data_IF_395348555498
#
_entry.id   IF_395348555498
#
_cell.length_a   1.000
_cell.length_b   1.000
_cell.length_c   1.000
_cell.angle_alpha   90.00
_cell.angle_beta   90.00
_cell.angle_gamma   90.00
#
_symmetry.space_group_name_H-M   'P 1'
#
loop_
_entity.id
_entity.type
_entity.pdbx_description
1 polymer ?
#
# COMPACT_ATOMS: atom_id res chain seq x y z
N UNK A 1 -23.25 -21.61 -69.72
CA UNK A 1 -24.66 -22.05 -69.95
C UNK A 1 -25.42 -22.20 -68.97
N UNK A 2 -26.64 -21.74 -68.75
CA UNK A 2 -27.99 -22.32 -68.31
C UNK A 2 -27.73 -22.46 -66.87
N UNK A 3 -28.88 -21.80 -65.90
CA UNK A 3 -29.81 -21.32 -66.44
C UNK A 3 -29.99 -20.51 -64.63
N UNK A 4 -30.50 -19.80 -64.27
CA UNK A 4 -31.97 -19.19 -64.39
C UNK A 4 -33.08 -19.70 -63.38
N UNK A 5 -33.38 -19.07 -62.32
CA UNK A 5 -35.18 -18.80 -62.08
C UNK A 5 -35.48 -17.97 -61.05
N UNK A 6 -36.10 -17.20 -61.44
CA UNK A 6 -36.44 -15.87 -60.71
C UNK A 6 -38.06 -16.40 -60.32
N UNK A 7 -38.45 -15.81 -58.94
CA UNK A 7 -39.97 -14.82 -58.89
C UNK A 7 -40.29 -14.92 -57.28
N UNK A 8 -40.78 -14.20 -56.18
CA UNK A 8 -41.86 -13.52 -56.45
C UNK A 8 -41.70 -11.60 -56.07
N UNK A 9 -42.08 -11.31 -56.31
CA UNK A 9 -42.27 -10.14 -55.53
C UNK A 9 -43.77 -9.80 -54.87
N UNK A 10 -44.21 -9.35 -53.60
CA UNK A 10 -44.97 -9.02 -53.42
C UNK A 10 -45.02 -7.66 -52.36
N UNK A 11 -46.06 -6.60 -52.69
CA UNK A 11 -45.97 -5.36 -51.99
C UNK A 11 -46.90 -5.59 -51.07
N UNK A 12 -46.60 -5.39 -50.20
CA UNK A 12 -47.82 -4.83 -48.89
C UNK A 12 -47.48 -3.63 -48.27
N UNK A 13 -48.56 -3.02 -48.63
CA UNK A 13 -48.43 -1.27 -47.75
C UNK A 13 -48.52 -1.13 -46.11
N UNK A 14 -47.68 -0.23 -45.31
CA UNK A 14 -47.89 0.38 -44.74
C UNK A 14 -48.04 0.02 -42.83
N UNK A 15 -47.25 0.00 -42.32
CA UNK A 15 -47.54 0.91 -41.13
C UNK A 15 -46.60 2.24 -40.14
N UNK A 16 -46.49 2.69 -40.17
CA UNK A 16 -45.68 3.92 -39.47
C UNK A 16 -45.99 3.87 -38.18
N UNK A 17 -44.44 3.35 -37.57
CA UNK A 17 -44.80 2.90 -35.89
C UNK A 17 -43.44 4.16 -35.69
N UNK A 18 -43.59 5.10 -35.18
CA UNK A 18 -42.43 5.75 -34.30
C UNK A 18 -42.10 5.57 -32.95
N UNK A 19 -40.79 4.40 -33.34
CA UNK A 19 -39.80 3.83 -32.12
C UNK A 19 -39.11 5.14 -31.61
N UNK A 20 -39.68 5.42 -30.71
CA UNK A 20 -38.85 5.90 -30.03
C UNK A 20 -37.39 6.00 -29.57
N UNK A 21 -36.42 6.11 -30.14
CA UNK A 21 -35.37 6.53 -30.45
C UNK A 21 -34.87 7.00 -28.69
N UNK A 22 -34.54 6.28 -27.98
CA UNK A 22 -33.58 6.43 -26.78
C UNK A 22 -32.18 7.06 -27.05
N UNK A 23 -32.02 8.41 -27.21
CA UNK A 23 -30.75 8.92 -27.17
C UNK A 23 -30.59 8.80 -25.91
N UNK A 24 -30.03 7.83 -25.59
CA UNK A 24 -28.67 8.11 -24.40
C UNK A 24 -28.02 9.09 -24.50
N UNK A 25 -28.58 10.16 -23.92
CA UNK A 25 -27.45 11.32 -23.94
C UNK A 25 -25.72 11.06 -23.10
N UNK A 26 -25.01 10.48 -23.55
CA UNK A 26 -23.98 10.31 -22.88
C UNK A 26 -23.64 11.58 -22.33
N UNK A 27 -23.16 11.87 -20.87
CA UNK A 27 -22.96 12.80 -19.89
C UNK A 27 -21.71 13.15 -20.46
N UNK A 28 -21.51 14.13 -20.83
CA UNK A 28 -19.79 14.63 -21.73
C UNK A 28 -18.89 14.38 -20.48
N UNK A 29 -17.96 13.13 -20.24
CA UNK A 29 -17.39 13.12 -18.63
C UNK A 29 -16.45 14.76 -18.47
N UNK A 30 -16.66 14.97 -17.36
CA UNK A 30 -15.80 16.02 -17.56
C UNK A 30 -13.89 15.69 -16.83
N UNK A 31 -13.12 16.70 -17.02
CA UNK A 31 -12.05 16.12 -16.11
C UNK A 31 -11.61 17.83 -15.76
N UNK A 32 -10.69 17.26 -14.87
CA UNK A 32 -10.04 17.76 -13.66
C UNK A 32 -8.72 17.63 -13.88
N UNK A 33 -7.75 18.85 -14.22
CA UNK A 33 -6.32 18.69 -14.42
C UNK A 33 -5.35 19.35 -13.14
N UNK A 34 -4.73 18.69 -12.49
CA UNK A 34 -3.65 18.87 -11.82
C UNK A 34 -1.94 18.60 -12.20
N UNK A 35 -1.40 19.85 -11.15
CA UNK A 35 -0.20 20.12 -11.35
C UNK A 35 0.06 18.77 -9.72
N UNK A 36 0.98 17.61 -9.78
CA UNK A 36 1.18 17.17 -8.33
C UNK A 36 3.03 17.03 -8.57
N UNK A 37 3.34 16.35 -7.19
CA UNK A 37 4.53 15.48 -7.42
C UNK A 37 4.30 14.06 -7.25
N UNK A 38 5.36 13.79 -7.92
CA UNK A 38 5.20 12.40 -8.87
C UNK A 38 6.80 11.74 -9.02
N UNK A 39 7.07 11.06 -7.97
CA UNK A 39 8.30 10.62 -8.09
C UNK A 39 8.70 9.25 -8.49
N UNK A 40 9.35 8.70 -9.14
CA UNK A 40 9.43 7.03 -9.81
C UNK A 40 10.59 6.93 -9.10
N UNK A 41 11.44 5.86 -8.57
CA UNK A 41 12.65 5.68 -7.82
C UNK A 41 12.75 3.97 -7.63
N UNK A 42 13.94 4.04 -7.25
CA UNK A 42 14.15 2.80 -6.91
C UNK A 42 14.51 2.73 -5.38
N UNK A 43 13.65 2.32 -4.66
CA UNK A 43 13.96 1.93 -2.97
C UNK A 43 15.68 2.09 -3.25
N UNK A 44 16.07 2.75 -1.71
CA UNK A 44 17.30 2.45 -1.19
C UNK A 44 17.76 1.41 -0.94
N UNK A 45 16.68 0.28 -0.06
CA UNK A 45 17.12 -0.93 0.61
C UNK A 45 17.18 -1.76 -0.95
N UNK A 46 16.63 -1.58 -2.26
CA UNK A 46 16.83 -2.46 -3.26
C UNK A 46 17.61 -1.61 -3.92
N UNK A 47 18.47 -0.68 -3.89
CA UNK A 47 19.63 -0.07 -4.95
C UNK A 47 20.86 -1.31 -4.46
N UNK A 48 21.34 -2.15 -4.88
CA UNK A 48 22.66 -2.83 -5.39
C UNK A 48 23.69 -1.78 -5.62
N UNK A 49 23.70 -0.93 -5.99
CA UNK A 49 24.56 -0.08 -6.63
C UNK A 49 25.30 1.00 -5.74
N UNK A 50 23.58 1.94 -4.71
CA UNK A 50 24.09 2.77 -3.92
C UNK A 50 23.41 2.08 -2.61
N UNK A 51 23.85 1.40 -1.91
CA UNK A 51 23.23 0.41 -0.99
C UNK A 51 22.62 2.11 0.60
N UNK A 52 21.42 1.65 0.57
CA UNK A 52 20.65 2.68 1.70
C UNK A 52 20.17 3.87 0.74
N UNK A 53 20.36 4.50 -0.74
CA UNK A 53 20.26 5.36 -1.42
C UNK A 53 19.68 5.04 -2.33
N UNK A 54 18.08 6.06 -2.02
CA UNK A 54 17.26 6.26 -3.12
C UNK A 54 17.16 6.95 -4.22
N UNK A 55 17.28 6.18 -5.67
CA UNK A 55 17.77 7.27 -6.66
C UNK A 55 16.28 7.28 -7.48
N UNK A 56 16.24 8.74 -7.90
CA UNK A 56 14.64 8.95 -8.60
C UNK A 56 15.23 9.60 -10.08
N UNK A 57 14.37 8.35 -10.65
CA UNK A 57 14.20 8.45 -12.27
C UNK A 57 13.83 10.05 -12.95
N UNK A 58 12.96 10.32 -12.40
CA UNK A 58 12.09 11.70 -12.06
C UNK A 58 12.98 12.78 -12.24
N UNK A 59 14.03 12.96 -11.19
CA UNK A 59 15.19 13.54 -10.81
C UNK A 59 16.41 13.35 -12.58
N UNK A 60 16.58 14.40 -13.22
CA UNK A 60 17.75 14.61 -14.19
C UNK A 60 18.66 15.12 -13.55
N UNK A 61 19.23 15.37 -12.38
CA UNK A 61 20.96 15.30 -12.06
C UNK A 61 21.11 13.85 -12.10
N UNK A 62 22.49 13.94 -12.71
CA UNK A 62 23.54 12.87 -12.44
C UNK A 62 24.73 12.90 -12.10
N UNK A 63 25.78 12.28 -11.91
CA UNK A 63 26.97 11.90 -11.47
C UNK A 63 27.82 11.90 -12.34
N UNK A 64 27.52 12.39 -13.82
CA UNK A 64 28.18 12.81 -14.99
C UNK A 64 27.62 14.17 -15.40
N UNK A 65 26.62 14.40 -15.01
CA UNK A 65 26.40 15.80 -15.47
C UNK A 65 26.29 16.09 -16.78
N UNK A 66 25.50 14.67 -17.50
CA UNK A 66 25.07 15.08 -18.85
C UNK A 66 23.57 15.61 -18.82
N UNK A 67 23.21 15.38 -20.26
CA UNK A 67 21.74 16.04 -20.34
C UNK A 67 21.38 17.69 -19.45
N UNK A 68 22.42 18.10 -19.96
CA UNK A 68 22.22 19.70 -19.11
C UNK A 68 21.79 19.99 -18.10
N UNK A 69 21.66 18.65 -16.64
CA UNK A 69 21.70 18.81 -15.49
C UNK A 69 23.18 18.57 -14.80
N UNK A 70 22.55 19.78 -13.11
CA UNK A 70 23.96 19.34 -12.51
C UNK A 70 24.59 17.80 -12.54
N UNK A 71 26.20 18.11 -11.57
CA UNK A 71 26.89 16.80 -11.97
C UNK A 71 26.83 16.28 -10.31
N UNK A 72 25.45 16.08 -9.88
CA UNK A 72 24.71 15.48 -8.92
C UNK A 72 23.87 14.55 -8.92
N UNK A 73 23.89 13.15 -7.80
CA UNK A 73 23.40 12.18 -8.06
C UNK A 73 22.05 12.48 -7.47
N UNK A 74 21.20 11.93 -8.22
CA UNK A 74 19.57 11.91 -7.70
C UNK A 74 19.09 11.38 -6.94
N UNK A 75 19.41 11.81 -6.22
CA UNK A 75 18.92 11.37 -4.29
C UNK A 75 18.32 11.97 -4.14
N UNK A 76 17.11 13.19 -4.49
CA UNK A 76 16.14 14.32 -4.10
C UNK A 76 15.32 14.28 -4.91
N UNK A 77 14.18 13.98 -4.38
CA UNK A 77 12.44 14.02 -5.29
C UNK A 77 12.74 14.98 -5.84
N UNK A 78 11.55 15.94 -6.86
CA UNK A 78 11.35 16.20 -7.56
C UNK A 78 9.85 16.46 -7.03
N UNK A 79 9.42 17.92 -6.68
CA UNK A 79 7.99 18.90 -6.96
C UNK A 79 7.52 19.02 -7.94
N UNK A 80 6.29 19.08 -8.32
CA UNK A 80 5.18 19.75 -9.24
C UNK A 80 5.80 19.46 -10.40
N UNK A 81 6.00 18.18 -10.44
CA UNK A 81 7.18 17.08 -12.04
C UNK A 81 6.07 16.66 -12.91
N UNK A 82 5.09 16.19 -12.27
CA UNK A 82 3.71 15.32 -13.08
C UNK A 82 2.23 16.33 -13.35
N UNK A 83 1.49 15.43 -14.15
CA UNK A 83 0.18 16.27 -14.81
C UNK A 83 -0.72 15.14 -14.30
N UNK A 84 -1.46 15.33 -13.19
CA UNK A 84 -2.47 14.44 -12.84
C UNK A 84 -4.17 14.71 -13.60
N UNK A 85 -4.64 13.84 -14.11
CA UNK A 85 -6.02 14.07 -15.09
C UNK A 85 -7.30 13.01 -13.62
N UNK A 86 -8.14 13.87 -13.35
CA UNK A 86 -9.03 13.03 -13.15
C UNK A 86 -10.37 13.71 -13.93
N UNK A 87 -11.04 12.03 -13.96
CA UNK A 87 -12.69 12.38 -14.93
C UNK A 87 -13.58 12.67 -13.63
N UNK A 88 -14.73 13.33 -13.89
CA UNK A 88 -16.07 13.00 -13.05
C UNK A 88 -16.72 11.37 -12.66
N UNK A 89 -16.22 11.02 -12.82
CA UNK A 89 -16.22 8.78 -12.52
C UNK A 89 -15.44 8.83 -11.70
N UNK A 90 -14.43 9.29 -11.27
CA UNK A 90 -13.36 9.44 -10.22
C UNK A 90 -12.03 8.50 -11.26
N UNK A 91 -11.87 8.20 -12.34
CA UNK A 91 -10.67 7.62 -12.73
C UNK A 91 -9.56 8.99 -13.15
N UNK A 92 -8.15 7.85 -12.60
CA UNK A 92 -6.96 8.88 -12.24
C UNK A 92 -6.32 8.38 -13.72
N UNK A 93 -5.37 9.73 -14.50
CA UNK A 93 -4.51 9.35 -15.43
C UNK A 93 -3.34 10.46 -14.89
N UNK A 94 -2.27 9.67 -14.66
CA UNK A 94 -0.97 10.80 -14.44
C UNK A 94 -0.03 10.39 -15.77
N UNK A 95 0.47 11.56 -15.99
CA UNK A 95 1.38 12.14 -17.31
C UNK A 95 2.69 12.17 -16.36
N UNK A 96 3.99 11.42 -16.55
CA UNK A 96 5.14 11.27 -15.68
C UNK A 96 6.53 11.39 -16.79
N UNK A 97 7.15 12.88 -16.54
CA UNK A 97 8.68 12.65 -17.02
C UNK A 97 9.32 12.09 -16.80
N UNK A 98 10.68 11.38 -17.27
CA UNK A 98 11.72 10.90 -16.58
C UNK A 98 12.75 11.00 -17.55
N UNK A 99 13.18 12.40 -16.87
CA UNK A 99 14.46 12.93 -17.57
C UNK A 99 15.66 12.25 -17.82
N UNK A 100 16.32 11.55 -16.38
CA UNK A 100 17.39 10.62 -15.98
C UNK A 100 17.82 10.34 -16.94
N UNK A 101 19.20 10.95 -17.65
CA UNK A 101 20.15 10.15 -18.70
C UNK A 101 21.00 9.05 -18.79
N UNK A 102 21.19 8.81 -17.26
CA UNK A 102 22.55 7.32 -16.82
C UNK A 102 21.25 6.57 -15.97
N UNK A 103 20.66 6.54 -15.72
CA UNK A 103 19.37 5.39 -15.32
C UNK A 103 18.45 5.47 -15.88
N UNK A 104 18.53 4.42 -17.37
CA UNK A 104 17.53 4.48 -18.69
C UNK A 104 16.59 3.96 -18.10
N UNK A 105 15.81 3.85 -18.14
CA UNK A 105 14.22 3.29 -17.80
C UNK A 105 14.08 2.08 -19.20
N UNK A 106 13.98 1.03 -19.14
CA UNK A 106 14.08 -0.04 -20.69
C UNK A 106 12.52 -0.69 -20.17
N UNK A 107 12.25 -0.88 -18.70
CA UNK A 107 10.55 -1.88 -19.13
C UNK A 107 10.17 -1.28 -17.60
N UNK A 108 9.00 -0.92 -17.76
CA UNK A 108 8.28 -0.67 -16.45
C UNK A 108 6.52 -1.68 -16.51
N UNK A 109 6.57 -2.60 -15.95
CA UNK A 109 5.17 -2.91 -16.31
C UNK A 109 5.10 -3.78 -14.17
N UNK A 110 4.38 -4.52 -14.12
CA UNK A 110 3.58 -4.96 -12.65
C UNK A 110 3.53 -4.65 -11.69
N UNK A 111 2.56 -3.77 -11.61
CA UNK A 111 1.74 -2.92 -10.69
C UNK A 111 0.42 -3.26 -10.50
N UNK A 112 0.13 -3.71 -9.27
CA UNK A 112 -1.28 -4.11 -9.15
C UNK A 112 -2.50 -3.15 -8.78
N UNK A 113 -1.80 -1.92 -8.62
CA UNK A 113 -2.73 -0.86 -8.65
C UNK A 113 -2.67 0.04 -9.11
N UNK A 114 -1.91 0.04 -10.21
CA UNK A 114 -1.57 0.85 -11.45
C UNK A 114 -1.25 0.45 -12.74
N UNK A 115 -1.63 1.12 -13.51
CA UNK A 115 -1.18 0.65 -15.46
C UNK A 115 -1.13 1.14 -15.92
N UNK A 116 -0.14 0.43 -16.85
CA UNK A 116 1.00 1.72 -17.82
C UNK A 116 -0.07 1.65 -19.03
N UNK A 117 -0.31 2.49 -19.50
CA UNK A 117 -1.34 2.74 -20.68
C UNK A 117 -0.66 3.37 -21.74
N UNK A 118 1.00 4.21 -21.61
CA UNK A 118 1.28 4.68 -22.57
C UNK A 118 3.02 4.63 -21.95
N UNK A 119 3.54 4.15 -22.82
CA UNK A 119 5.41 4.75 -22.77
C UNK A 119 5.63 5.06 -23.80
N UNK A 120 6.73 6.38 -23.59
CA UNK A 120 7.29 7.12 -25.13
C UNK A 120 8.82 6.29 -24.96
N UNK A 121 9.12 6.03 -25.80
CA UNK A 121 10.71 5.88 -26.40
C UNK A 121 10.82 7.16 -26.88
N UNK A 122 12.85 7.10 -26.21
CA UNK A 122 13.60 8.28 -27.23
C UNK A 122 13.96 7.20 -28.32
N UNK A 123 14.86 7.63 -29.11
CA UNK A 123 15.77 6.53 -30.18
C UNK A 123 17.41 7.06 -30.47
N UNK A 124 17.85 7.74 -28.63
CA UNK A 124 19.30 8.19 -28.52
C UNK A 124 19.93 6.64 -28.03
N UNK A 125 20.92 6.69 -28.42
CA UNK A 125 22.17 5.37 -27.92
C UNK A 125 22.50 5.46 -26.42
N UNK A 126 22.14 5.00 -25.45
CA UNK A 126 22.80 4.83 -24.56
C UNK A 126 23.66 3.65 -24.01
N UNK A 127 25.28 4.18 -24.15
CA UNK A 127 26.00 3.08 -23.82
C UNK A 127 26.84 2.79 -22.52
N UNK A 128 27.71 2.25 -22.23
CA UNK A 128 28.82 1.89 -21.00
C UNK A 128 29.86 0.95 -21.98
N UNK A 129 30.77 1.71 -22.24
CA UNK A 129 31.42 0.49 -23.43
C UNK A 129 31.34 0.60 -24.23
N UNK A 130 31.34 -1.33 -24.28
CA UNK A 130 30.72 -2.11 -25.62
C UNK A 130 29.25 -2.64 -25.40
N UNK A 131 28.59 -2.60 -24.66
CA UNK A 131 27.17 -2.61 -24.62
C UNK A 131 26.29 -1.13 -24.45
N UNK A 132 25.43 -1.51 -25.01
CA UNK A 132 25.11 -0.41 -26.00
C UNK A 132 23.09 -0.75 -26.03
N UNK A 133 21.97 0.23 -25.34
CA UNK A 133 20.86 0.09 -25.56
C UNK A 133 20.42 1.37 -26.72
N UNK A 134 19.45 0.69 -27.91
CA UNK A 134 18.88 2.01 -28.68
C UNK A 134 17.20 2.37 -27.97
N UNK A 135 17.56 3.88 -27.54
CA UNK A 135 16.10 4.14 -26.77
C UNK A 135 16.15 3.84 -25.39
N UNK A 136 15.06 5.02 -24.77
CA UNK A 136 15.02 4.45 -23.29
C UNK A 136 13.08 5.15 -23.23
N UNK A 137 12.73 4.93 -22.45
CA UNK A 137 11.10 5.43 -21.58
C UNK A 137 11.60 6.44 -21.18
N UNK A 138 11.24 7.99 -21.77
CA UNK A 138 11.45 8.97 -21.37
C UNK A 138 10.06 9.65 -20.54
N UNK A 139 8.95 9.14 -20.85
CA UNK A 139 7.43 9.90 -20.57
C UNK A 139 6.62 8.50 -20.51
N UNK A 140 5.54 8.33 -19.34
CA UNK A 140 4.96 7.28 -18.90
C UNK A 140 3.02 7.95 -18.76
N UNK A 141 2.50 7.38 -19.62
CA UNK A 141 0.93 7.63 -18.70
C UNK A 141 0.49 6.27 -18.24
N UNK A 142 0.03 6.31 -17.24
CA UNK A 142 -0.14 5.65 -15.85
C UNK A 142 -1.85 5.68 -15.84
N UNK A 143 -2.30 4.89 -15.63
CA UNK A 143 -3.88 4.56 -15.00
C UNK A 143 -3.75 4.25 -13.35
N UNK A 144 -4.05 5.44 -12.18
CA UNK A 144 -3.98 4.79 -10.85
C UNK A 144 -5.40 3.74 -10.54
N UNK A 145 -5.33 3.07 -10.18
CA UNK A 145 -6.86 2.23 -10.08
C UNK A 145 -6.63 2.41 -8.85
N UNK A 146 -6.39 3.01 -7.74
CA UNK A 146 -6.91 3.63 -6.10
C UNK A 146 -5.94 5.12 -6.02
N UNK A 147 -6.11 5.51 -4.76
CA UNK A 147 -5.70 6.76 -4.20
C UNK A 147 -4.67 6.05 -3.14
N UNK A 148 -4.20 5.30 -2.95
CA UNK A 148 -2.78 5.04 -2.09
C UNK A 148 -1.66 5.96 -2.11
N UNK A 149 -0.95 6.54 -3.41
CA UNK A 149 -0.48 7.71 -3.65
C UNK A 149 1.14 6.67 -3.58
N UNK A 150 0.86 5.03 -3.93
CA UNK A 150 2.62 4.48 -3.75
C UNK A 150 1.65 3.05 -4.82
N UNK A 151 2.84 2.97 -5.40
CA UNK A 151 2.24 2.50 -6.59
C UNK A 151 3.93 1.67 -7.07
N UNK A 152 3.89 0.11 -6.88
CA UNK A 152 5.13 -0.46 -6.81
C UNK A 152 4.91 -1.24 -8.21
N UNK A 153 5.88 -1.35 -9.00
CA UNK A 153 6.34 -2.07 -10.38
C UNK A 153 7.02 -2.75 -10.06
N UNK A 154 6.78 -4.56 -10.36
CA UNK A 154 7.83 -5.01 -10.03
C UNK A 154 8.26 -5.47 -11.30
N UNK A 155 7.81 -5.36 -12.57
CA UNK A 155 8.46 -5.69 -13.86
C UNK A 155 9.27 -4.56 -14.42
N UNK A 156 10.46 -4.17 -14.02
CA UNK A 156 10.79 -2.92 -14.29
C UNK A 156 12.40 -3.48 -14.83
N UNK A 157 12.82 -2.95 -15.93
CA UNK A 157 13.95 -2.71 -15.93
C UNK A 157 15.09 -1.66 -16.46
N UNK A 158 15.96 -1.09 -15.50
CA UNK A 158 16.99 -0.14 -16.01
C UNK A 158 18.01 -0.59 -16.55
N UNK A 159 18.70 0.34 -17.54
CA UNK A 159 20.18 0.05 -18.07
C UNK A 159 20.74 1.90 -17.47
N UNK A 160 21.48 1.42 -16.52
CA UNK A 160 22.84 2.28 -16.04
C UNK A 160 23.77 2.33 -16.60
N UNK A 161 23.56 3.22 -17.44
CA UNK A 161 25.45 3.54 -18.38
C UNK A 161 26.78 3.62 -17.69
N UNK A 162 26.70 3.62 -16.56
CA UNK A 162 27.55 3.52 -15.73
C UNK A 162 28.23 2.33 -15.37
N UNK A 163 26.98 1.30 -15.08
CA UNK A 163 27.48 0.35 -14.88
C UNK A 163 27.76 -0.97 -16.14
N UNK A 164 26.60 -1.12 -16.97
CA UNK A 164 26.79 -1.50 -18.57
C UNK A 164 26.25 -2.54 -18.63
N UNK A 165 25.02 -2.85 -17.76
CA UNK A 165 24.50 -3.81 -17.15
C UNK A 165 22.95 -3.89 -17.47
N UNK A 166 22.07 -4.61 -18.15
CA UNK A 166 20.76 -4.15 -17.31
C UNK A 166 20.59 -4.73 -15.76
N UNK A 167 19.93 -3.87 -15.41
CA UNK A 167 19.10 -4.02 -13.77
C UNK A 167 17.66 -4.17 -13.72
N UNK A 168 17.83 -5.61 -13.26
CA UNK A 168 16.13 -5.89 -13.17
C UNK A 168 16.16 -5.37 -11.31
N UNK A 169 15.34 -4.37 -11.00
CA UNK A 169 14.73 -4.13 -10.12
C UNK A 169 13.02 -3.13 -9.71
N UNK A 170 12.68 -3.67 -8.62
CA UNK A 170 11.03 -2.76 -8.58
C UNK A 170 11.34 -1.33 -8.37
N UNK A 171 10.28 -0.58 -9.34
CA UNK A 171 10.46 0.80 -9.21
C UNK A 171 9.45 1.21 -8.05
N UNK A 172 9.64 2.11 -6.96
CA UNK A 172 8.30 2.63 -6.47
C UNK A 172 7.99 3.89 -7.36
N UNK A 173 7.14 4.08 -7.39
CA UNK A 173 5.84 5.44 -7.84
C UNK A 173 5.27 6.01 -6.57
N UNK A 174 5.93 7.14 -5.85
CA UNK A 174 5.11 7.98 -5.28
C UNK A 174 4.18 9.02 -5.69
N UNK A 175 2.92 9.09 -5.46
CA UNK A 175 2.41 10.38 -6.08
C UNK A 175 1.46 11.28 -4.86
N UNK A 176 1.68 12.44 -4.78
CA UNK A 176 1.45 13.31 -3.79
C UNK A 176 -0.32 13.84 -4.09
N UNK A 177 -1.04 13.24 -3.23
CA UNK A 177 -2.12 13.40 -4.09
C UNK A 177 -3.51 14.47 -2.90
N UNK A 178 -2.22 15.33 -2.07
CA UNK A 178 -3.36 15.84 -0.86
C UNK A 178 -3.89 17.31 -1.47
N UNK A 179 -3.49 17.51 -2.51
CA UNK A 179 -4.56 18.92 -3.52
C UNK A 179 -5.08 18.34 -4.78
N UNK A 180 -5.66 17.19 -4.66
CA UNK A 180 -6.50 16.52 -5.79
C UNK A 180 -7.88 16.36 -4.96
N UNK A 181 -8.57 16.82 -5.48
CA UNK A 181 -10.54 16.64 -5.50
C UNK A 181 -10.70 15.53 -6.07
N UNK A 182 -10.80 14.47 -5.73
CA UNK A 182 -11.15 13.29 -6.23
C UNK A 182 -12.87 12.91 -6.09
N UNK A 183 -13.75 13.23 -7.09
CA UNK A 183 -15.23 13.12 -6.93
C UNK A 183 -15.17 11.51 -6.64
N UNK A 184 -16.06 11.64 -5.00
CA UNK A 184 -16.92 10.52 -4.65
C UNK A 184 -17.66 9.57 -5.36
N UNK A 185 -17.10 8.12 -5.88
CA UNK A 185 -18.10 7.54 -6.92
C UNK A 185 -19.29 7.83 -6.04
N UNK A 186 -20.41 8.25 -7.07
CA UNK A 186 -21.75 8.01 -7.29
C UNK A 186 -22.64 6.67 -7.00
N UNK A 187 -23.02 6.17 -6.15
CA UNK A 187 -23.47 4.71 -6.17
C UNK A 187 -24.56 5.26 -7.02
N UNK A 188 -24.57 3.75 -7.56
CA UNK A 188 -25.71 3.71 -8.98
C UNK A 188 -27.08 3.76 -8.17
N UNK A 189 -28.51 4.34 -9.00
CA UNK A 189 -29.31 4.34 -8.48
C UNK A 189 -29.93 3.03 -9.08
N UNK A 190 -29.94 2.26 -7.25
CA UNK A 190 -30.97 1.13 -7.39
C UNK A 190 -32.08 0.83 -8.15
N UNK A 191 -32.13 0.70 -9.86
CA UNK A 191 -32.94 0.48 -10.50
C UNK A 191 -34.45 -0.89 -9.23
N UNK A 192 -35.22 0.76 -9.00
CA UNK A 192 -36.18 -0.08 -8.32
C UNK A 192 -37.77 -0.36 -9.47
N UNK A 193 -37.98 -1.89 -9.22
CA UNK A 193 -38.18 -2.65 -9.92
C UNK A 193 -40.24 -1.83 -10.03
N UNK A 194 -40.60 -1.59 -11.37
CA UNK A 194 -41.73 -1.20 -11.97
C UNK A 194 -42.83 -1.89 -11.42
N UNK A 195 -43.46 -2.26 -10.70
CA UNK A 195 -44.78 -2.73 -10.74
C UNK A 195 -45.65 -1.82 -10.88
N UNK A 196 -46.65 -2.05 -11.97
CA UNK A 196 -48.02 -1.53 -12.62
C UNK A 196 -49.28 -1.60 -12.32
N UNK A 197 -49.68 -0.15 -12.34
CA UNK A 197 -50.82 -0.71 -12.14
C UNK A 197 -52.40 -0.22 -11.00
N UNK A 198 -53.16 0.43 -10.48
CA UNK A 198 -54.07 0.64 -9.76
C UNK A 198 -54.40 2.35 -9.54
N UNK A 199 -55.08 2.75 -10.58
CA UNK A 199 -56.08 4.00 -10.83
C UNK A 199 -57.18 4.42 -9.33
N UNK A 200 -57.25 5.58 -8.96
CA UNK A 200 -58.82 5.98 -7.98
C UNK A 200 -58.28 6.34 -6.67
N UNK A 201 -58.55 7.46 -6.60
CA UNK A 201 -59.71 8.26 -6.20
C UNK A 201 -59.08 9.62 -5.86
N UNK A 202 -59.48 11.22 -6.20
CA UNK A 202 -59.21 12.17 -5.69
C UNK A 202 -60.11 12.46 -4.60
N UNK A 203 -59.58 13.42 -3.59
CA UNK A 203 -60.40 14.48 -3.02
C UNK A 203 -59.14 15.36 -2.29
N UNK A 204 -59.37 16.54 -2.47
CA UNK A 204 -58.90 17.93 -2.99
C UNK A 204 -58.72 18.21 -1.03
N UNK A 205 -57.78 18.87 -0.46
CA UNK A 205 -58.10 20.51 -0.01
C UNK A 205 -56.25 20.88 0.19
N UNK A 206 -56.38 22.29 0.26
CA UNK A 206 -55.56 23.25 0.66
C UNK A 206 -56.16 24.04 1.46
N UNK A 207 -55.67 25.13 1.92
CA UNK A 207 -54.19 25.30 2.89
C UNK A 207 -53.97 25.81 4.51
N UNK A 208 -52.64 26.14 4.77
CA UNK A 208 -52.39 27.09 5.53
C UNK A 208 -52.78 27.27 6.93
N UNK A 209 -52.20 28.24 8.28
CA UNK A 209 -50.57 28.58 8.11
C UNK A 209 -50.24 28.51 9.52
N UNK A 210 -48.94 28.92 9.31
CA UNK A 210 -48.29 29.44 10.36
C UNK A 210 -48.40 29.52 12.07
N UNK A 211 -47.90 29.23 13.04
CA UNK A 211 -46.96 29.88 14.06
C UNK A 211 -45.59 30.38 14.30
N UNK A 212 -45.08 31.10 14.63
CA UNK A 212 -43.70 31.16 15.04
C UNK A 212 -43.25 31.75 16.36
N UNK A 213 -42.37 31.13 17.24
CA UNK A 213 -42.24 31.66 18.69
C UNK A 213 -40.84 31.55 18.89
N UNK A 214 -40.38 32.61 18.91
CA UNK A 214 -38.18 32.70 19.34
C UNK A 214 -38.54 33.02 20.57
N UNK A 215 -36.86 32.94 21.41
CA UNK A 215 -37.01 32.42 22.25
C UNK A 215 -36.49 33.08 23.58
N UNK A 216 -36.15 32.63 25.12
CA UNK A 216 -35.91 33.37 26.09
C UNK A 216 -35.03 32.07 26.44
N UNK A 217 -34.05 33.02 27.19
CA UNK A 217 -32.72 32.38 28.13
C UNK A 217 -32.35 31.94 29.02
N UNK A 218 -31.20 30.92 29.61
CA UNK A 218 -29.85 31.30 30.30
C UNK A 218 -30.23 31.04 31.60
N UNK A 219 -29.43 29.55 31.95
CA UNK A 219 -28.34 29.77 32.70
C UNK A 219 -27.89 28.47 33.68
N UNK A 220 -27.00 28.04 33.47
CA UNK A 220 -25.95 26.45 34.41
C UNK A 220 -25.79 27.54 35.31
N UNK A 221 -25.72 26.90 36.46
CA UNK A 221 -24.54 26.60 37.34
C UNK A 221 -24.49 25.10 38.29
N UNK A 222 -23.32 24.71 38.00
CA UNK A 222 -22.64 23.56 38.98
C UNK A 222 -23.22 22.63 39.86
N UNK A 223 -21.83 21.60 39.87
CA UNK A 223 -22.17 20.32 40.01
C UNK A 223 -21.44 19.97 41.69
N UNK A 224 -21.97 18.45 42.54
CA UNK A 224 -21.06 17.87 43.29
C UNK A 224 -22.07 17.35 44.57
N UNK A 225 -21.91 15.65 44.67
CA UNK A 225 -21.43 15.16 45.98
C UNK A 225 -22.60 13.87 46.03
N UNK A 226 -22.61 12.75 46.07
CA UNK A 226 -22.67 11.40 46.61
C UNK A 226 -23.13 11.48 47.80
N UNK A 227 -23.57 10.24 48.59
CA UNK A 227 -23.45 8.47 47.75
C UNK A 227 -24.94 7.18 48.55
N UNK A 228 -24.38 6.16 47.55
CA UNK A 228 -25.03 4.94 48.20
C UNK A 228 -26.67 4.50 47.87
N UNK A 229 -26.78 3.29 47.39
CA UNK A 229 -26.98 2.25 47.62
C UNK A 229 -27.15 1.11 46.46
N UNK A 230 -26.86 0.27 46.07
CA UNK A 230 -27.53 -1.26 45.18
C UNK A 230 -27.52 -2.10 46.47
N UNK A 231 -28.37 -3.54 46.19
CA UNK A 231 -29.29 -4.03 44.11
C UNK A 231 -30.51 -4.64 44.74
N UNK A 232 -31.73 -5.00 43.37
CA UNK A 232 -31.79 -5.92 43.08
C UNK A 232 -33.54 -6.43 43.85
N UNK A 233 -34.66 -6.74 42.99
CA UNK A 233 -34.91 -7.53 41.73
C UNK A 233 -36.29 -7.15 41.22
N UNK A 234 -36.85 -7.16 40.01
CA UNK A 234 -37.62 -7.74 39.50
C UNK A 234 -37.93 -7.76 38.23
N UNK A 235 -38.41 -8.79 37.18
CA UNK A 235 -37.95 -9.38 35.82
C UNK A 235 -38.66 -8.42 34.89
N UNK A 236 -38.21 -7.88 33.78
CA UNK A 236 -38.87 -7.78 32.51
C UNK A 236 -39.41 -8.42 31.69
N UNK A 237 -40.50 -8.50 30.96
CA UNK A 237 -41.69 -9.65 30.11
C UNK A 237 -41.44 -8.79 28.25
N UNK A 238 -40.94 -7.45 28.17
CA UNK A 238 -40.91 -7.58 26.86
C UNK A 238 -40.08 -6.00 26.77
N UNK A 239 -38.94 -5.93 25.80
CA UNK A 239 -39.45 -4.92 24.96
C UNK A 239 -38.58 -5.22 23.23
N UNK A 240 -39.84 -5.16 22.53
CA UNK A 240 -39.28 -4.66 21.18
C UNK A 240 -38.52 -4.98 20.15
N UNK A 241 -38.97 -5.36 18.67
CA UNK A 241 -38.35 -5.67 17.61
C UNK A 241 -37.80 -4.52 17.07
N UNK A 242 -36.13 -4.56 16.52
CA UNK A 242 -35.32 -4.24 15.50
C UNK A 242 -35.68 -2.61 15.62
N UNK A 243 -34.34 -2.36 15.31
CA UNK A 243 -32.96 -3.09 14.05
C UNK A 243 -31.59 -2.91 15.00
N UNK A 244 -30.83 -3.84 14.47
CA UNK A 244 -29.71 -4.34 14.39
C UNK A 244 -28.72 -3.76 13.37
N UNK A 245 -28.40 -2.18 13.08
CA UNK A 245 -27.54 -1.50 12.31
C UNK A 245 -26.47 -1.74 12.98
N UNK A 246 -25.51 -3.11 12.13
CA UNK A 246 -24.22 -3.02 12.50
C UNK A 246 -23.75 -3.53 10.98
N UNK A 247 -22.85 -1.78 10.95
CA UNK A 247 -21.27 -2.06 10.59
C UNK A 247 -20.64 -1.85 11.62
N UNK A 248 -19.95 -2.28 11.91
CA UNK A 248 -18.79 -1.85 12.76
C UNK A 248 -17.74 -2.76 12.33
N UNK A 249 -17.58 -2.00 10.88
CA UNK A 249 -15.34 -1.93 10.28
C UNK A 249 -14.98 -0.96 11.29
N UNK A 250 -14.20 -1.34 12.28
CA UNK A 250 -13.60 -0.21 12.70
C UNK A 250 -12.94 0.45 12.26
N UNK A 251 -12.98 1.60 12.48
CA UNK A 251 -12.72 3.03 12.02
C UNK A 251 -11.20 2.19 11.23
N UNK A 252 -11.03 2.79 10.02
CA UNK A 252 -9.85 2.89 9.15
C UNK A 252 -9.54 3.85 10.07
N UNK A 253 -7.97 3.39 10.66
CA UNK A 253 -6.91 4.11 11.47
C UNK A 253 -6.83 4.87 10.52
N UNK A 254 -6.71 6.36 10.45
CA UNK A 254 -6.01 7.67 10.38
C UNK A 254 -4.29 7.56 10.27
N UNK A 255 -3.49 7.10 9.06
CA UNK A 255 -2.13 7.09 9.07
C UNK A 255 -1.44 7.52 10.54
N UNK A 256 -0.99 6.67 11.35
CA UNK A 256 -0.27 6.93 12.76
C UNK A 256 1.13 7.55 12.27
N UNK A 257 1.13 8.56 12.39
CA UNK A 257 2.26 9.32 12.06
C UNK A 257 2.66 9.57 13.33
N UNK A 258 4.14 8.78 13.60
CA UNK A 258 4.66 8.92 14.58
C UNK A 258 5.71 9.98 14.15
N UNK A 259 6.32 11.37 15.85
CA UNK A 259 6.98 12.05 16.01
C UNK A 259 8.86 12.04 15.51
N UNK A 260 8.54 10.61 15.94
CA UNK A 260 10.49 9.96 15.59
C UNK A 260 10.52 9.48 14.63
N UNK A 261 9.95 9.30 13.46
CA UNK A 261 9.87 8.85 12.16
C UNK A 261 9.37 9.76 11.09
N UNK A 262 10.05 10.06 10.71
CA UNK A 262 10.82 11.27 9.56
C UNK A 262 10.21 10.33 8.03
N UNK A 263 9.66 11.23 7.11
CA UNK A 263 9.79 10.96 5.88
C UNK A 263 10.75 10.53 5.01
N UNK A 264 11.53 10.88 5.46
CA UNK A 264 13.13 10.38 4.70
C UNK A 264 13.49 9.32 5.53
N UNK A 265 13.39 8.71 6.68
CA UNK A 265 14.04 7.63 7.23
C UNK A 265 13.74 6.25 6.49
N UNK A 266 15.04 5.82 6.70
CA UNK A 266 15.44 4.23 5.85
C UNK A 266 14.41 3.43 6.33
N UNK A 267 13.52 3.48 7.51
CA UNK A 267 12.41 2.29 8.49
C UNK A 267 10.98 3.38 7.85
N UNK A 268 10.87 4.57 7.82
CA UNK A 268 9.62 5.06 7.23
C UNK A 268 8.81 4.04 6.70
N UNK A 269 8.11 3.81 5.85
CA UNK A 269 7.91 2.62 4.92
C UNK A 269 7.99 1.30 5.61
N UNK A 270 9.28 1.30 6.28
CA UNK A 270 8.95 -0.26 6.84
C UNK A 270 7.89 -0.28 8.28
N UNK A 271 7.44 0.91 8.78
CA UNK A 271 6.93 1.60 10.28
C UNK A 271 5.60 1.47 9.83
N UNK A 272 5.64 2.42 8.68
CA UNK A 272 4.00 2.86 8.22
C UNK A 272 3.59 1.08 8.04
N UNK A 273 3.99 0.61 7.20
CA UNK A 273 3.55 -1.04 6.75
C UNK A 273 3.36 -1.69 7.90
N UNK A 274 4.04 -1.72 8.63
CA UNK A 274 3.70 -2.48 10.23
C UNK A 274 2.80 -1.82 11.13
N UNK A 275 2.67 -0.67 11.10
CA UNK A 275 1.60 -0.02 12.05
C UNK A 275 0.05 -0.09 10.85
N UNK A 276 0.52 0.10 10.04
CA UNK A 276 -1.06 0.36 8.85
C UNK A 276 -1.61 -1.26 9.28
N UNK A 277 -0.70 -2.03 9.36
CA UNK A 277 -1.52 -3.52 9.51
C UNK A 277 -1.49 -4.37 10.55
N UNK A 278 -1.40 -3.40 11.83
CA UNK A 278 -1.63 -3.71 13.35
C UNK A 278 -0.54 -4.60 13.32
N UNK A 279 0.38 -4.66 13.08
CA UNK A 279 1.95 -5.72 13.63
C UNK A 279 2.32 -5.30 14.22
N UNK A 280 2.53 -4.20 14.82
CA UNK A 280 3.76 -2.85 15.61
C UNK A 280 2.79 -2.12 15.61
N UNK A 281 2.87 -1.55 17.28
CA UNK A 281 1.92 -0.25 17.63
C UNK A 281 3.68 0.34 18.16
N UNK A 282 3.29 2.07 17.86
CA UNK A 282 4.30 2.74 19.06
C UNK A 282 4.80 2.93 20.45
N UNK A 283 5.72 2.92 20.76
CA UNK A 283 5.41 3.27 22.36
C UNK A 283 4.85 3.86 22.91
N UNK A 284 4.76 5.11 22.86
CA UNK A 284 3.30 5.78 23.04
C UNK A 284 2.19 6.10 21.68
N UNK A 285 1.51 6.90 21.94
CA UNK A 285 0.63 7.67 21.32
C UNK A 285 1.18 8.36 20.12
N UNK A 286 2.92 8.98 20.20
CA UNK A 286 3.08 9.69 19.16
C UNK A 286 4.76 8.97 18.85
N UNK A 287 4.97 8.08 19.21
CA UNK A 287 6.33 7.28 19.10
C UNK A 287 6.51 5.73 18.86
N UNK A 288 7.49 5.88 17.90
CA UNK A 288 7.30 4.56 17.49
C UNK A 288 8.88 4.24 18.06
N UNK A 289 9.74 4.67 18.52
CA UNK A 289 11.22 4.55 19.23
C UNK A 289 11.79 2.92 18.32
N UNK A 290 12.13 4.05 16.47
CA UNK A 290 12.66 3.47 15.85
C UNK A 290 14.02 2.10 15.75
N UNK A 291 14.76 3.39 16.92
CA UNK A 291 16.34 2.46 17.75
C UNK A 291 16.42 2.05 18.37
N UNK A 292 15.49 2.04 19.07
CA UNK A 292 15.44 1.23 20.91
C UNK A 292 15.44 0.01 20.20
N UNK A 293 15.69 -1.43 21.23
CA UNK A 293 16.16 -2.47 21.02
C UNK A 293 14.67 -3.26 21.18
N UNK A 294 14.78 -4.15 20.23
CA UNK A 294 13.27 -5.55 20.29
C UNK A 294 13.30 -6.46 20.94
N UNK A 295 12.52 -7.27 21.61
CA UNK A 295 12.51 -8.52 22.27
C UNK A 295 12.04 -9.79 21.35
N UNK A 296 12.33 -10.76 22.08
CA UNK A 296 11.41 -11.96 21.89
C UNK A 296 9.81 -12.09 21.73
N UNK A 297 9.66 -11.34 22.72
CA UNK A 297 8.16 -11.17 22.81
C UNK A 297 7.35 -10.17 21.75
N UNK A 298 8.35 -9.23 21.57
CA UNK A 298 7.55 -8.61 20.57
C UNK A 298 7.69 -9.24 18.67
N UNK A 299 8.24 -9.96 18.82
CA UNK A 299 8.24 -11.02 17.43
C UNK A 299 7.43 -12.28 17.67
N UNK A 300 7.18 -13.04 18.78
CA UNK A 300 5.97 -13.55 18.39
C UNK A 300 4.97 -13.12 18.42
N UNK A 301 4.56 -12.00 18.94
CA UNK A 301 3.38 -11.34 18.66
C UNK A 301 3.12 -10.40 17.55
N UNK A 302 3.75 -10.60 17.06
CA UNK A 302 4.09 -9.82 15.53
C UNK A 302 3.05 -10.77 14.51
N UNK A 303 4.28 -11.96 14.77
CA UNK A 303 4.01 -13.25 14.00
C UNK A 303 2.98 -13.80 13.85
N UNK A 304 2.26 -13.93 15.15
CA UNK A 304 0.75 -14.46 15.95
C UNK A 304 0.11 -13.52 15.29
N UNK A 305 0.07 -12.12 14.75
CA UNK A 305 -0.91 -11.15 14.25
C UNK A 305 -0.74 -11.16 12.89
N UNK A 306 0.21 -11.76 12.30
CA UNK A 306 0.66 -11.90 10.49
C UNK A 306 -0.10 -13.42 10.38
N UNK A 307 -0.90 -14.24 11.40
CA UNK A 307 -1.42 -15.20 11.26
C UNK A 307 -2.97 -14.98 11.07
N UNK A 308 -3.34 -14.11 11.65
CA UNK A 308 -4.85 -13.69 11.80
C UNK A 308 -5.12 -13.85 13.20
N UNK A 309 -4.10 -13.65 14.22
CA UNK A 309 -4.32 -14.31 15.93
C UNK A 309 -5.50 -14.91 16.36
N UNK A 310 -5.09 -16.76 15.60
CA UNK A 310 -5.86 -17.57 16.06
C UNK A 310 -6.22 -17.54 17.14
N UNK A 311 -7.18 -18.42 17.79
CA UNK A 311 -7.49 -19.17 19.01
C UNK A 311 -6.47 -19.74 19.79
N UNK A 312 -5.64 -19.20 20.69
CA UNK A 312 -4.79 -20.24 22.03
C UNK A 312 -5.23 -20.28 23.26
N UNK A 313 -5.20 -21.58 23.96
CA UNK A 313 -5.46 -21.00 25.34
C UNK A 313 -4.40 -20.80 25.97
N UNK A 314 -3.94 -19.96 26.49
CA UNK A 314 -2.69 -19.59 26.94
C UNK A 314 -2.58 -18.93 28.75
N UNK A 315 -1.68 -18.98 29.43
CA UNK A 315 -1.76 -18.95 30.54
C UNK A 315 -0.62 -17.47 30.72
N UNK A 316 -0.72 -16.64 31.87
CA UNK A 316 -0.23 -15.42 31.60
C UNK A 316 -0.77 -13.88 31.44
N UNK A 317 -0.87 -12.95 32.30
CA UNK A 317 -1.12 -11.61 31.73
C UNK A 317 -0.16 -10.70 30.42
N UNK A 318 0.97 -11.21 30.52
CA UNK A 318 2.12 -10.30 29.33
C UNK A 318 1.03 -10.13 28.13
N UNK A 319 1.29 -9.23 27.52
CA UNK A 319 0.63 -9.13 26.42
C UNK A 319 1.34 -9.11 24.97
N UNK A 320 2.18 -10.83 25.65
CA UNK A 320 2.66 -11.58 24.50
C UNK A 320 2.18 -12.72 24.67
N UNK A 321 1.22 -13.01 25.49
CA UNK A 321 1.06 -14.30 26.46
C UNK A 321 0.94 -15.37 25.30
N UNK A 322 -0.34 -14.72 24.52
CA UNK A 322 -0.95 -15.42 22.95
C UNK A 322 -0.07 -16.14 22.25
N UNK A 323 0.53 -14.90 21.97
CA UNK A 323 1.52 -14.78 20.76
C UNK A 323 2.85 -16.17 21.02
N UNK A 324 3.34 -16.02 22.48
CA UNK A 324 4.53 -17.04 23.14
C UNK A 324 4.00 -18.60 22.55
N UNK A 325 2.28 -18.68 23.33
CA UNK A 325 1.92 -19.94 23.17
C UNK A 325 2.06 -20.95 21.86
N UNK A 326 1.08 -19.74 20.99
CA UNK A 326 0.92 -20.19 19.45
C UNK A 326 2.00 -20.22 18.53
N UNK A 327 3.52 -19.71 19.39
CA UNK A 327 4.93 -19.91 18.77
C UNK A 327 5.56 -20.81 19.08
N UNK A 328 5.25 -21.45 20.34
CA UNK A 328 5.49 -22.85 20.82
C UNK A 328 5.13 -23.82 20.36
N UNK A 329 3.28 -23.85 20.11
CA UNK A 329 2.61 -24.92 19.08
C UNK A 329 3.13 -25.15 17.63
N UNK A 330 3.77 -23.86 17.27
CA UNK A 330 4.05 -23.95 15.89
C UNK A 330 5.38 -24.06 16.03
N UNK A 331 6.34 -24.17 16.78
CA UNK A 331 8.10 -25.07 17.15
C UNK A 331 8.58 -23.74 16.30
N UNK A 332 7.75 -22.28 16.54
CA UNK A 332 8.73 -20.95 16.06
C UNK A 332 9.70 -20.74 17.17
N UNK A 333 9.13 -21.11 18.43
CA UNK A 333 10.25 -20.40 20.06
C UNK A 333 9.67 -21.21 21.32
N UNK A 334 10.82 -21.56 21.46
CA UNK A 334 10.86 -22.23 22.92
C UNK A 334 9.83 -21.48 24.57
N UNK A 335 9.53 -20.56 23.91
CA UNK A 335 8.87 -19.92 24.89
C UNK A 335 9.38 -19.15 26.01
N UNK A 336 10.88 -18.95 26.63
CA UNK A 336 11.65 -18.57 26.88
C UNK A 336 12.71 -17.47 26.57
N UNK A 337 12.74 -16.58 27.65
CA UNK A 337 13.80 -15.46 27.45
C UNK A 337 12.82 -14.35 26.89
N UNK A 338 11.64 -13.96 26.89
CA UNK A 338 10.59 -13.69 25.89
C UNK A 338 11.02 -12.01 26.13
N UNK A 339 11.22 -11.35 27.25
CA UNK A 339 11.35 -9.97 27.46
C UNK A 339 12.71 -9.30 27.37
N UNK A 340 13.53 -10.47 26.62
CA UNK A 340 15.19 -10.33 26.21
C UNK A 340 14.80 -9.76 24.79
N UNK A 341 16.31 -8.85 24.39
CA UNK A 341 16.14 -8.30 23.94
C UNK A 341 17.07 -9.46 22.15
N UNK A 342 16.11 -9.22 20.94
CA UNK A 342 16.44 -10.65 20.25
C UNK A 342 17.27 -9.99 19.49
N UNK A 343 18.58 -10.68 19.26
CA UNK A 343 19.61 -11.10 18.37
C UNK A 343 18.83 -11.18 16.92
N UNK A 344 19.70 -10.66 15.82
CA UNK A 344 19.51 -10.53 14.89
C UNK A 344 19.31 -11.77 14.05
N UNK A 345 20.47 -12.79 14.59
CA UNK A 345 20.12 -14.42 13.60
C UNK A 345 19.06 -14.53 14.74
N UNK A 346 18.42 -14.35 15.78
CA UNK A 346 17.61 -15.39 16.30
C UNK A 346 16.02 -14.70 15.82
N UNK A 347 16.02 -13.44 15.29
CA UNK A 347 14.89 -13.03 14.96
C UNK A 347 14.99 -13.41 13.60
N UNK A 348 15.54 -13.59 12.63
CA UNK A 348 15.75 -14.33 11.30
C UNK A 348 15.46 -15.77 11.37
N UNK A 349 16.25 -16.70 12.68
CA UNK A 349 15.72 -17.54 12.91
C UNK A 349 14.42 -18.29 13.38
N UNK A 350 13.93 -17.13 13.83
CA UNK A 350 12.45 -17.19 14.13
C UNK A 350 11.17 -17.24 13.11
N UNK A 351 11.73 -16.35 11.89
CA UNK A 351 11.16 -15.66 10.82
C UNK A 351 11.13 -17.13 9.73
N UNK A 352 12.29 -17.72 9.35
CA UNK A 352 12.77 -18.66 8.83
C UNK A 352 11.64 -20.40 9.40
N UNK A 353 11.80 -20.15 10.70
CA UNK A 353 10.70 -20.99 11.14
C UNK A 353 9.36 -21.03 10.86
N UNK A 354 8.90 -19.63 11.04
CA UNK A 354 7.34 -19.28 10.49
C UNK A 354 7.34 -19.79 9.29
N UNK A 355 8.06 -19.27 8.45
CA UNK A 355 8.17 -19.51 7.09
C UNK A 355 8.37 -21.08 6.24
N UNK A 356 8.47 -21.76 7.79
CA UNK A 356 8.21 -23.50 7.31
C UNK A 356 9.91 -23.85 7.17
N UNK A 357 10.88 -23.48 7.47
CA UNK A 357 12.15 -24.30 7.83
C UNK A 357 12.54 -24.51 6.49
N UNK A 358 12.48 -23.89 5.51
CA UNK A 358 12.48 -24.39 4.01
C UNK A 358 14.21 -24.04 4.05
N UNK A 359 15.25 -25.17 3.28
CA UNK A 359 16.43 -25.19 3.38
C UNK A 359 16.92 -24.70 1.90
N UNK A 360 17.77 -23.44 1.94
CA UNK A 360 18.09 -23.08 0.87
C UNK A 360 19.95 -23.27 0.65
N UNK A 361 20.63 -23.95 -0.74
CA UNK A 361 21.42 -23.70 -1.50
C UNK A 361 22.08 -22.72 -1.92
N UNK A 362 22.56 -21.64 -0.77
CA UNK A 362 23.15 -20.62 -1.24
C UNK A 362 24.23 -20.34 -0.56
N UNK A 363 25.69 -19.44 -1.14
CA UNK A 363 26.98 -19.38 -0.38
C UNK A 363 27.36 -17.93 -0.21
N UNK A 364 25.63 -17.48 0.13
CA UNK A 364 25.86 -16.05 0.29
C UNK A 364 26.93 -15.37 1.27
N UNK A 365 26.14 -16.13 2.33
CA UNK A 365 27.01 -16.03 3.92
C UNK A 365 28.68 -15.90 3.65
N UNK A 366 28.73 -16.37 3.06
CA UNK A 366 30.64 -16.20 2.75
C UNK A 366 31.04 -14.86 2.44
N UNK A 367 29.94 -13.72 1.77
CA UNK A 367 30.46 -12.51 1.46
C UNK A 367 30.60 -11.95 2.51
N UNK A 368 30.56 -12.09 3.99
CA UNK A 368 30.14 -11.22 5.32
C UNK A 368 31.70 -11.88 6.12
N UNK A 369 32.22 -11.25 6.54
CA UNK A 369 33.77 -11.16 7.00
C UNK A 369 33.12 -11.26 8.35
N UNK A 370 31.86 -11.31 9.05
CA UNK A 370 31.86 -11.94 10.56
C UNK A 370 30.64 -12.78 10.64
N UNK A 371 30.52 -13.74 9.51
CA UNK A 371 29.67 -15.00 9.27
C UNK A 371 30.23 -16.42 9.85
N UNK A 372 31.22 -15.82 10.57
CA UNK A 372 32.26 -16.86 11.39
C UNK A 372 31.48 -16.98 12.65
N UNK A 373 30.97 -15.92 13.30
CA UNK A 373 30.24 -15.58 14.46
C UNK A 373 28.52 -15.91 14.12
N UNK A 374 28.10 -16.22 13.19
CA UNK A 374 26.74 -17.15 13.05
C UNK A 374 26.66 -18.44 13.80
N UNK A 375 25.38 -18.60 14.81
CA UNK A 375 25.55 -19.69 15.30
C UNK A 375 25.35 -20.85 14.94
N UNK A 376 25.44 -22.17 14.46
CA UNK A 376 25.15 -23.04 13.74
C UNK A 376 23.84 -23.10 13.83
N UNK A 377 22.72 -23.20 14.62
CA UNK A 377 21.50 -23.32 14.69
C UNK A 377 20.68 -22.00 13.68
N UNK A 378 21.58 -21.39 13.81
CA UNK A 378 21.35 -19.90 12.53
C UNK A 378 21.81 -20.13 11.01
N UNK A 379 22.66 -21.03 10.96
CA UNK A 379 23.81 -20.50 9.59
C UNK A 379 22.12 -21.21 8.62
N UNK A 380 21.30 -22.17 8.23
CA UNK A 380 20.28 -22.14 7.13
C UNK A 380 19.66 -21.34 7.52
N UNK A 381 18.86 -20.27 8.25
CA UNK A 381 17.97 -19.50 8.27
C UNK A 381 18.78 -17.76 8.01
N UNK A 382 20.00 -17.67 8.02
CA UNK A 382 20.50 -16.28 7.73
C UNK A 382 20.96 -16.27 6.27
N UNK A 383 21.52 -17.54 5.52
CA UNK A 383 21.38 -18.06 4.19
C UNK A 383 19.74 -17.69 3.36
N UNK A 384 18.66 -18.14 4.04
CA UNK A 384 17.79 -18.20 3.56
C UNK A 384 17.38 -16.60 3.47
N UNK A 385 17.39 -16.09 4.57
CA UNK A 385 17.24 -14.93 4.62
C UNK A 385 17.96 -13.75 3.76
N UNK A 386 19.22 -13.96 3.32
CA UNK A 386 19.98 -13.12 2.46
C UNK A 386 19.33 -13.62 0.97
N UNK A 387 19.40 -14.94 1.06
CA UNK A 387 18.87 -15.62 -0.34
C UNK A 387 17.90 -14.65 -0.78
N UNK A 388 16.83 -14.76 0.18
CA UNK A 388 15.20 -14.18 -0.25
C UNK A 388 15.22 -12.59 -0.22
N UNK A 389 16.67 -11.94 0.16
CA UNK A 389 16.53 -10.15 0.27
C UNK A 389 15.78 -9.75 1.57
N UNK A 390 15.50 -10.49 2.55
CA UNK A 390 14.89 -10.31 4.03
C UNK A 390 16.12 -9.29 4.49
N UNK A 391 17.48 -9.65 4.66
CA UNK A 391 18.17 -8.86 4.86
C UNK A 391 19.45 -8.86 4.13
N UNK A 392 20.04 -7.80 4.17
CA UNK A 392 21.64 -7.22 3.24
C UNK A 392 22.71 -7.77 4.24
N UNK A 393 22.74 -7.65 4.98
CA UNK A 393 23.49 -7.21 5.86
C UNK A 393 23.24 -5.70 7.38
N UNK A 394 24.51 -5.09 8.29
CA UNK A 394 24.38 -4.31 8.56
C UNK A 394 25.26 -2.99 7.64
N UNK A 395 26.12 -3.59 6.49
CA UNK A 395 26.81 -3.44 5.73
C UNK A 395 27.18 -4.60 4.71
N UNK A 396 27.60 -3.48 3.62
CA UNK A 396 28.20 -4.77 2.35
C UNK A 396 28.94 -6.10 2.74
N UNK A 397 29.70 -5.93 3.66
CA UNK A 397 29.97 -7.15 4.39
C UNK A 397 30.08 -7.14 5.69
N UNK A 398 29.28 -7.21 6.90
CA UNK A 398 28.92 -7.17 8.11
C UNK A 398 27.45 -7.47 8.22
N UNK A 399 27.22 -8.53 8.58
CA UNK A 399 26.04 -8.92 9.08
C UNK A 399 25.56 -8.47 10.67
N UNK A 400 26.43 -8.48 11.37
CA UNK A 400 26.29 -8.52 13.04
C UNK A 400 25.49 -9.74 13.66
N UNK A 401 25.26 -11.02 13.52
CA UNK A 401 24.55 -12.11 13.39
C UNK A 401 23.89 -11.52 15.46
N UNK A 402 25.31 -11.14 16.12
CA UNK A 402 24.85 -11.68 17.65
C UNK A 402 24.31 -9.99 18.23
N UNK A 403 24.23 -9.07 17.19
CA UNK A 403 23.77 -7.82 17.85
C UNK A 403 22.68 -7.58 18.10
N UNK A 404 21.87 -7.28 18.78
CA UNK A 404 20.31 -7.02 19.62
C UNK A 404 19.81 -6.00 17.70
N UNK A 405 18.57 -6.79 17.63
CA UNK A 405 17.86 -5.99 16.54
C UNK A 405 17.07 -4.52 16.84
N UNK A 406 16.82 -4.04 16.79
CA UNK A 406 15.98 -2.74 16.68
C UNK A 406 14.88 -2.66 16.06
N UNK A 407 13.85 -1.98 16.57
CA UNK A 407 12.74 -2.03 16.14
C UNK A 407 12.46 -1.87 14.76
N UNK A 408 13.15 -0.36 14.53
CA UNK A 408 12.96 -0.49 12.89
C UNK A 408 14.24 -1.42 11.90
N UNK A 409 14.56 -2.26 12.59
CA UNK A 409 15.24 -3.19 11.70
C UNK A 409 14.34 -4.36 11.49
N UNK A 410 13.46 -4.47 12.93
CA UNK A 410 12.27 -5.84 12.92
C UNK A 410 11.39 -5.41 11.66
N UNK A 411 10.81 -3.94 12.32
CA UNK A 411 9.80 -3.76 11.11
C UNK A 411 9.69 -4.00 9.60
N UNK A 412 11.45 -3.71 9.40
CA UNK A 412 11.89 -3.63 7.99
C UNK A 412 12.47 -5.06 7.20
N UNK A 413 12.89 -5.88 7.98
CA UNK A 413 12.57 -7.58 8.49
C UNK A 413 10.99 -8.33 7.83
N UNK A 414 9.99 -7.39 8.68
CA UNK A 414 8.59 -7.97 8.38
C UNK A 414 8.39 -7.56 7.13
N UNK A 415 8.55 -6.47 6.58
CA UNK A 415 7.61 -6.06 5.58
C UNK A 415 8.52 -6.69 4.26
N UNK A 416 9.75 -6.88 4.59
CA UNK A 416 10.10 -7.44 3.59
C UNK A 416 10.02 -8.62 3.02
N UNK A 417 9.83 -9.72 4.25
CA UNK A 417 9.21 -10.96 4.55
C UNK A 417 7.76 -10.77 3.75
N UNK A 418 7.27 -10.02 3.91
CA UNK A 418 5.65 -10.14 3.61
C UNK A 418 5.69 -9.64 2.09
N UNK A 419 6.61 -8.72 1.50
CA UNK A 419 6.78 -8.62 0.04
C UNK A 419 7.02 -10.00 -0.93
N UNK A 420 7.42 -10.54 -0.61
CA UNK A 420 7.87 -11.69 -1.24
C UNK A 420 7.14 -12.81 -0.92
N UNK A 421 6.28 -12.89 -0.09
CA UNK A 421 4.99 -13.87 0.10
C UNK A 421 3.43 -13.39 -0.07
#
# INVERSE_FOLDING_TARGET
>A
MKNSLIKSISIGVATMLVGASFSAVMAEETTAEFTVTANLSVPGELNTQLPGVTAYMTNGNNPLGLGGYEAVAPTEPVADNAKLTVTSSGAMTLELNIPNPVFTLQQIDGCSNATIVKAIRDNEIYSSGAEEREGRITDVTIELNDNSGVYVFEDCVEFPTLLGVDWTVPLTLEVDLSNVTIPEEKAEPTETPVTSYGYADEEEETPAPEETETPVPTETPVVSATPTVAPTVAPTTEPTVTPTVAPTTSPTQAPISFTDVKDNDWFKSAVDYVSGNELMYGTTDTEFAPNEETTRGMLVAILYRMTGSPEVRYDGSEWYAAGRTWAMENEISDGTNMPNNVTREQLVSMLWRYDGSNEVESDMLNGFIDSNKVSDYAVNAMQWALESGIISGESDTTLNPKGNATRAQMAAMIMRYKNIK
#
